data_IF_770699422239
#
_entry.id   IF_770699422239
#
_cell.length_a   1.000
_cell.length_b   1.000
_cell.length_c   1.000
_cell.angle_alpha   90.00
_cell.angle_beta   90.00
_cell.angle_gamma   90.00
#
_symmetry.space_group_name_H-M   'P 1'
#
loop_
_entity.id
_entity.type
_entity.pdbx_description
1 polymer ?
#
# COMPACT_ATOMS: atom_id res chain seq x y z
N UNK A 1 -9.37 -10.89 47.08
CA UNK A 1 -10.21 -10.55 46.08
C UNK A 1 -9.80 -9.10 45.66
N UNK A 2 -9.61 -8.92 44.47
CA UNK A 2 -9.35 -7.70 43.59
C UNK A 2 -8.82 -8.35 42.22
N UNK A 3 -9.95 -8.66 41.56
CA UNK A 3 -9.99 -8.60 39.67
C UNK A 3 -9.83 -6.88 39.48
N UNK A 4 -8.69 -6.28 38.69
CA UNK A 4 -8.75 -5.30 38.01
C UNK A 4 -9.53 -5.48 37.09
N UNK A 5 -11.05 -4.38 37.44
CA UNK A 5 -11.55 -4.69 35.78
C UNK A 5 -10.50 -3.45 35.15
N UNK A 6 -9.88 -3.75 34.02
CA UNK A 6 -9.57 -2.96 33.15
C UNK A 6 -11.10 -2.16 32.53
N UNK A 7 -11.21 -0.98 32.39
CA UNK A 7 -12.12 -0.42 31.64
C UNK A 7 -11.44 -0.14 30.20
N UNK A 8 -12.11 -1.02 29.15
CA UNK A 8 -11.73 -0.99 27.76
C UNK A 8 -13.11 0.08 27.51
N UNK A 9 -11.52 1.10 26.58
CA UNK A 9 -11.86 2.53 25.49
C UNK A 9 -12.41 1.59 24.55
N UNK A 10 -12.31 2.12 23.10
CA UNK A 10 -13.74 1.93 22.16
C UNK A 10 -13.18 0.76 21.35
N UNK A 11 -11.69 -0.08 21.52
CA UNK A 11 -11.43 -1.05 20.75
C UNK A 11 -12.06 -2.32 21.60
N UNK A 12 -11.44 -3.33 20.68
CA UNK A 12 -11.88 -4.28 21.15
C UNK A 12 -11.00 -5.00 22.49
N UNK A 13 -11.29 -5.99 23.57
CA UNK A 13 -10.64 -6.53 25.07
C UNK A 13 -9.77 -7.46 24.13
N UNK A 14 -9.55 -7.40 22.81
CA UNK A 14 -8.44 -8.48 22.29
C UNK A 14 -7.50 -7.46 22.02
N UNK A 15 -7.69 -6.08 21.73
CA UNK A 15 -6.80 -5.07 21.22
C UNK A 15 -5.80 -4.90 21.53
N UNK A 16 -5.86 -4.67 23.36
CA UNK A 16 -4.85 -4.87 24.12
C UNK A 16 -3.54 -5.89 24.58
N UNK A 17 -4.00 -6.93 24.52
CA UNK A 17 -3.07 -8.01 24.02
C UNK A 17 -2.66 -8.03 22.66
N UNK A 18 -1.03 -7.77 22.90
CA UNK A 18 -0.03 -8.06 22.07
C UNK A 18 0.52 -9.86 21.87
N UNK A 19 0.45 -9.77 20.59
CA UNK A 19 0.89 -11.35 20.03
C UNK A 19 1.86 -10.94 19.28
N UNK A 20 3.25 -11.70 19.26
CA UNK A 20 4.61 -11.68 18.28
C UNK A 20 4.53 -12.96 17.47
N UNK A 21 4.77 -12.26 16.17
CA UNK A 21 4.79 -12.97 14.85
C UNK A 21 6.43 -12.92 14.52
N UNK A 22 6.98 -14.38 14.93
CA UNK A 22 8.33 -14.22 14.61
C UNK A 22 8.63 -14.60 13.04
N UNK A 23 9.72 -13.83 12.54
CA UNK A 23 9.84 -13.32 10.97
C UNK A 23 11.70 -13.29 10.70
N UNK A 24 11.74 -14.72 11.07
CA UNK A 24 13.01 -15.30 10.25
C UNK A 24 14.07 -14.65 11.95
N UNK A 25 14.58 -15.38 12.60
CA UNK A 25 15.85 -15.52 13.82
C UNK A 25 14.99 -14.51 14.51
N UNK A 26 15.82 -13.76 15.21
CA UNK A 26 15.09 -12.86 16.49
C UNK A 26 14.44 -11.64 15.83
N UNK A 27 13.86 -11.59 14.33
CA UNK A 27 12.88 -10.56 14.37
C UNK A 27 11.63 -10.49 14.45
N UNK A 28 10.70 -10.00 15.65
CA UNK A 28 9.23 -9.80 15.73
C UNK A 28 8.51 -8.89 15.38
N UNK A 29 7.38 -9.43 14.62
CA UNK A 29 6.40 -8.26 14.30
C UNK A 29 5.01 -8.26 15.36
N UNK A 30 4.50 -7.18 15.62
CA UNK A 30 3.15 -7.49 16.47
C UNK A 30 2.28 -7.64 14.88
N UNK A 31 1.31 -8.70 15.64
CA UNK A 31 0.15 -8.75 15.03
C UNK A 31 -0.54 -7.46 14.72
N UNK A 32 -1.22 -7.42 13.28
CA UNK A 32 -2.20 -6.14 13.34
C UNK A 32 -3.53 -6.47 12.63
N UNK A 33 -4.68 -6.26 13.12
CA UNK A 33 -5.85 -6.60 12.51
C UNK A 33 -6.06 -5.89 10.93
N UNK A 34 -5.61 -4.98 11.61
CA UNK A 34 -5.60 -3.99 9.96
C UNK A 34 -4.54 -4.20 9.26
N UNK A 35 -3.33 -4.70 9.09
CA UNK A 35 -2.46 -5.10 8.43
C UNK A 35 -2.89 -6.34 7.32
N UNK A 36 -3.49 -7.43 8.31
CA UNK A 36 -3.82 -8.55 7.75
C UNK A 36 -5.56 -8.37 7.21
N UNK A 37 -6.37 -7.29 8.03
CA UNK A 37 -7.38 -7.15 6.88
C UNK A 37 -7.36 -6.30 5.67
N UNK A 38 -6.00 -5.41 5.37
CA UNK A 38 -5.56 -5.00 4.10
C UNK A 38 -5.43 -6.26 3.38
N UNK A 39 -4.36 -6.95 3.72
CA UNK A 39 -4.00 -7.66 2.42
C UNK A 39 -4.85 -9.25 2.20
N UNK A 40 -5.54 -9.03 3.03
CA UNK A 40 -7.15 -10.29 2.77
C UNK A 40 -8.17 -8.78 1.75
N UNK A 41 -7.83 -7.75 1.95
CA UNK A 41 -8.92 -7.00 0.72
C UNK A 41 -8.43 -6.99 -0.57
N UNK A 42 -6.77 -7.12 -0.72
CA UNK A 42 -6.40 -6.89 -1.83
C UNK A 42 -6.00 -8.48 -2.61
N UNK A 43 -6.72 -9.12 -1.72
CA UNK A 43 -6.66 -10.60 -2.33
C UNK A 43 -8.55 -10.89 -3.17
N UNK A 44 -9.28 -9.76 -3.14
CA UNK A 44 -10.52 -9.62 -3.00
C UNK A 44 -11.13 -10.28 -2.25
N UNK A 45 -11.07 -9.97 -1.06
CA UNK A 45 -11.85 -10.41 0.17
C UNK A 45 -12.50 -9.67 0.36
N UNK A 46 -14.04 -9.42 0.40
CA UNK A 46 -14.96 -8.48 0.58
C UNK A 46 -14.52 -7.96 2.38
N UNK A 47 -14.78 -6.28 2.66
CA UNK A 47 -14.47 -5.91 3.59
C UNK A 47 -14.70 -6.39 4.34
N UNK A 48 -16.05 -6.67 4.85
CA UNK A 48 -16.33 -6.95 6.08
C UNK A 48 -15.97 -8.62 6.41
N UNK A 49 -15.80 -9.25 5.77
CA UNK A 49 -15.68 -10.55 5.91
C UNK A 49 -13.86 -10.66 6.53
N UNK A 50 -13.18 -9.27 5.79
CA UNK A 50 -11.98 -9.62 5.99
C UNK A 50 -11.29 -8.40 7.44
N UNK A 51 -12.26 -7.83 7.33
CA UNK A 51 -12.69 -7.29 8.75
C UNK A 51 -13.00 -8.77 10.15
N UNK A 52 -13.78 -9.03 9.71
CA UNK A 52 -13.82 -10.27 10.70
C UNK A 52 -13.26 -11.36 10.49
N UNK A 53 -12.75 -12.28 9.75
CA UNK A 53 -11.34 -13.00 9.46
C UNK A 53 -10.35 -12.74 10.61
N UNK A 54 -9.60 -11.26 10.24
CA UNK A 54 -8.65 -10.52 11.30
C UNK A 54 -9.40 -10.31 12.61
N UNK A 55 -10.72 -10.01 13.06
CA UNK A 55 -10.75 -10.24 14.18
C UNK A 55 -10.77 -11.73 15.12
N UNK A 56 -11.34 -13.07 14.21
CA UNK A 56 -11.76 -14.01 14.84
C UNK A 56 -10.11 -14.10 15.15
N UNK A 57 -8.94 -14.48 14.25
CA UNK A 57 -8.03 -14.65 14.04
C UNK A 57 -7.19 -14.11 15.25
N UNK A 58 -7.66 -12.97 15.97
CA UNK A 58 -6.91 -12.47 16.87
C UNK A 58 -7.56 -12.98 18.19
N UNK A 59 -9.05 -13.73 17.99
CA UNK A 59 -9.19 -14.19 19.08
C UNK A 59 -9.21 -15.62 19.62
N UNK A 60 -8.99 -16.07 18.32
CA UNK A 60 -8.07 -17.43 18.38
C UNK A 60 -6.80 -18.02 18.53
N UNK A 61 -5.73 -16.67 18.66
CA UNK A 61 -4.42 -16.66 19.02
C UNK A 61 -4.87 -16.26 20.77
N UNK A 62 -5.73 -15.05 20.92
CA UNK A 62 -5.70 -14.94 22.03
C UNK A 62 -6.18 -16.01 23.08
N UNK A 63 -7.72 -16.77 23.02
CA UNK A 63 -8.00 -17.32 23.76
C UNK A 63 -7.48 -18.59 24.09
N UNK A 64 -6.36 -19.24 22.83
CA UNK A 64 -5.53 -20.44 23.05
C UNK A 64 -4.19 -19.66 23.62
N UNK A 65 -3.99 -19.19 24.15
CA UNK A 65 -2.70 -18.52 24.88
C UNK A 65 -1.37 -18.44 23.93
N UNK A 66 -2.14 -18.36 22.66
CA UNK A 66 -0.21 -18.14 21.56
C UNK A 66 -0.09 -16.48 21.14
N UNK A 67 0.49 -16.42 22.14
CA UNK A 67 1.42 -15.03 22.36
C UNK A 67 2.48 -14.75 21.28
N UNK A 68 3.33 -15.90 21.27
CA UNK A 68 4.11 -15.55 20.37
C UNK A 68 4.20 -17.30 19.20
N UNK A 69 4.31 -16.49 18.16
CA UNK A 69 3.71 -17.15 17.14
C UNK A 69 5.05 -17.61 15.52
N UNK A 70 4.81 -18.39 14.61
CA UNK A 70 5.32 -19.05 13.57
C UNK A 70 4.61 -18.02 12.45
N UNK A 71 5.54 -17.29 11.37
CA UNK A 71 4.60 -17.19 10.43
C UNK A 71 4.25 -18.12 9.43
N UNK A 72 4.73 -19.46 9.53
CA UNK A 72 3.51 -20.85 9.20
C UNK A 72 2.83 -20.77 10.00
N UNK A 73 2.57 -20.88 11.67
CA UNK A 73 1.81 -21.17 12.55
C UNK A 73 0.63 -20.36 11.42
N UNK A 74 1.10 -18.56 11.93
CA UNK A 74 -0.46 -17.91 11.23
C UNK A 74 -0.78 -18.06 10.08
N UNK A 75 -0.03 -18.45 8.99
CA UNK A 75 -0.44 -18.78 7.75
C UNK A 75 -1.44 -19.66 7.86
N UNK A 76 -1.11 -20.77 8.38
CA UNK A 76 -1.94 -22.25 8.56
C UNK A 76 -3.85 -22.04 9.24
N UNK A 77 -3.57 -21.00 10.47
CA UNK A 77 -4.65 -20.51 10.89
C UNK A 77 -5.53 -19.83 10.24
N UNK A 78 -4.67 -19.15 9.58
CA UNK A 78 -5.30 -18.21 8.48
C UNK A 78 -6.32 -18.92 7.43
N UNK A 79 -5.31 -19.65 6.47
CA UNK A 79 -6.04 -20.73 5.68
C UNK A 79 -7.13 -21.17 6.35
N UNK A 80 -7.33 -21.84 7.51
CA UNK A 80 -8.47 -22.72 8.02
C UNK A 80 -9.72 -21.50 8.12
N UNK A 81 -9.56 -19.83 8.63
CA UNK A 81 -10.49 -19.45 8.60
C UNK A 81 -11.02 -18.52 7.17
N UNK A 82 -9.78 -18.29 6.11
CA UNK A 82 -10.46 -18.39 5.09
C UNK A 82 -11.12 -19.19 3.95
N UNK A 83 -10.88 -20.55 4.56
CA UNK A 83 -11.83 -21.74 3.88
C UNK A 83 -13.62 -21.52 4.65
N UNK A 84 -13.24 -21.51 6.05
CA UNK A 84 -14.67 -21.41 6.83
C UNK A 84 -15.84 -20.49 5.82
N UNK A 85 -15.01 -19.08 5.82
CA UNK A 85 -15.71 -17.81 5.05
C UNK A 85 -16.09 -18.23 3.68
N UNK A 86 -15.58 -19.61 3.17
CA UNK A 86 -16.11 -20.38 1.70
C UNK A 86 -15.30 -19.54 0.48
N UNK A 87 -13.91 -18.95 0.86
CA UNK A 87 -12.71 -18.45 0.20
C UNK A 87 -12.24 -19.69 -0.38
N UNK A 88 -11.34 -20.02 -1.35
CA UNK A 88 -10.43 -21.23 -2.22
C UNK A 88 -9.09 -20.75 -1.84
N UNK A 89 -8.29 -22.10 -2.07
CA UNK A 89 -6.83 -21.81 -1.88
C UNK A 89 -6.48 -20.72 -2.90
N UNK A 90 -6.44 -19.93 -3.99
CA UNK A 90 -6.33 -19.28 -4.51
C UNK A 90 -6.53 -18.15 -3.98
N UNK A 91 -7.38 -17.31 -3.37
CA UNK A 91 -6.80 -16.64 -2.39
C UNK A 91 -5.98 -16.93 -1.54
N UNK A 92 -5.82 -17.62 -0.79
CA UNK A 92 -4.70 -18.01 0.39
C UNK A 92 -3.31 -17.41 -0.57
N UNK A 93 -3.77 -18.03 -1.27
CA UNK A 93 -1.87 -18.45 -2.45
C UNK A 93 -1.78 -16.90 -3.05
N UNK A 94 -2.88 -16.06 -3.13
CA UNK A 94 -2.36 -14.87 -3.90
C UNK A 94 -1.80 -14.10 -2.27
N UNK A 95 -2.89 -14.22 -0.93
CA UNK A 95 -2.37 -13.66 0.22
C UNK A 95 -0.89 -14.09 0.57
N UNK A 96 -0.38 -15.05 0.47
CA UNK A 96 0.76 -15.86 0.82
C UNK A 96 1.99 -14.56 -0.59
N UNK A 97 1.54 -14.61 -1.19
CA UNK A 97 2.44 -13.54 -2.50
C UNK A 97 2.24 -12.13 -1.66
N UNK A 98 1.32 -11.58 -1.74
CA UNK A 98 1.04 -9.94 -1.22
C UNK A 98 1.72 -10.39 0.43
N UNK A 99 1.84 -10.75 1.17
CA UNK A 99 2.25 -10.57 2.28
C UNK A 99 3.73 -10.78 2.74
N UNK A 100 4.29 -11.81 1.35
CA UNK A 100 5.88 -12.21 0.98
C UNK A 100 6.25 -10.76 0.31
N UNK A 101 5.26 -10.68 -0.57
CA UNK A 101 6.16 -9.02 -1.15
C UNK A 101 5.91 -7.61 -0.10
N UNK A 102 5.40 -7.88 0.50
CA UNK A 102 5.35 -6.54 2.06
C UNK A 102 6.13 -6.67 2.69
N UNK A 103 6.49 -7.80 3.59
CA UNK A 103 7.58 -8.31 4.16
C UNK A 103 9.00 -8.27 3.82
N UNK A 104 9.19 -8.45 2.34
CA UNK A 104 10.29 -8.41 1.87
C UNK A 104 11.00 -7.04 1.31
N UNK A 105 9.94 -6.31 1.21
CA UNK A 105 10.06 -4.87 1.44
C UNK A 105 10.39 -4.63 -0.46
N UNK A 106 9.70 -5.20 -1.16
CA UNK A 106 10.05 -4.94 -3.15
C UNK A 106 9.60 -3.74 -2.98
N UNK A 107 10.40 -2.81 -3.90
CA UNK A 107 9.61 -1.59 -4.49
C UNK A 107 8.42 -2.28 -5.54
N UNK A 108 7.32 -1.36 -5.79
CA UNK A 108 6.58 -1.22 -6.78
C UNK A 108 6.04 -0.29 -7.14
N UNK A 109 6.59 0.29 -8.52
CA UNK A 109 6.30 1.27 -9.27
C UNK A 109 5.30 1.13 -10.12
N UNK A 110 3.91 1.83 -9.75
CA UNK A 110 3.13 1.60 -11.02
C UNK A 110 2.64 3.59 -11.51
N UNK A 111 3.15 2.91 -12.89
CA UNK A 111 2.60 4.46 -13.58
C UNK A 111 1.46 4.62 -14.72
N UNK A 112 0.39 5.45 -14.21
CA UNK A 112 -0.79 5.17 -14.85
C UNK A 112 -0.53 6.36 -15.81
N UNK A 113 -0.48 6.09 -17.33
CA UNK A 113 -0.84 7.18 -18.01
C UNK A 113 -1.78 7.14 -19.46
N UNK A 114 -2.46 8.23 -19.61
CA UNK A 114 -3.11 8.24 -20.91
C UNK A 114 -3.55 9.89 -21.10
N UNK A 115 -5.00 10.08 -22.18
CA UNK A 115 -5.25 10.93 -22.19
C UNK A 115 -6.15 11.84 -21.51
N UNK A 116 -6.21 13.16 -21.29
CA UNK A 116 -7.04 13.80 -20.72
C UNK A 116 -8.33 13.35 -20.32
N UNK A 117 -8.67 13.85 -19.01
CA UNK A 117 -10.48 13.22 -18.42
C UNK A 117 -10.70 11.89 -18.61
N UNK A 118 -9.84 10.82 -18.51
CA UNK A 118 -10.27 9.57 -18.62
C UNK A 118 -10.22 8.93 -16.95
N UNK A 119 -11.00 10.04 -15.97
CA UNK A 119 -10.48 9.50 -14.40
C UNK A 119 -9.09 8.85 -13.93
N UNK A 120 -7.55 8.75 -14.98
CA UNK A 120 -6.42 8.60 -14.23
C UNK A 120 -6.26 8.71 -12.78
N UNK A 121 -6.15 9.31 -12.38
CA UNK A 121 -6.41 10.29 -10.96
C UNK A 121 -7.36 9.33 -10.10
N UNK A 122 -8.27 9.14 -10.30
CA UNK A 122 -9.53 8.14 -9.57
C UNK A 122 -9.11 6.96 -10.01
N UNK A 123 -8.38 6.32 -10.71
CA UNK A 123 -8.06 4.96 -10.40
C UNK A 123 -6.77 4.79 -10.01
N UNK A 124 -5.99 5.89 -10.19
CA UNK A 124 -4.47 5.52 -9.37
C UNK A 124 -4.79 5.95 -7.85
N UNK A 125 -5.77 6.39 -7.22
CA UNK A 125 -5.93 6.61 -6.20
C UNK A 125 -6.78 5.38 -5.46
N UNK A 126 -7.72 4.84 -6.24
CA UNK A 126 -8.43 3.55 -5.89
C UNK A 126 -7.58 1.88 -5.86
N UNK A 127 -6.51 2.69 -6.74
CA UNK A 127 -5.62 0.72 -6.74
C UNK A 127 -4.88 1.06 -5.70
N UNK A 128 -4.39 2.57 -5.62
CA UNK A 128 -3.54 2.53 -4.00
C UNK A 128 -3.84 2.16 -3.00
N UNK A 129 -4.88 2.92 -2.60
CA UNK A 129 -5.95 2.54 -1.42
C UNK A 129 -5.98 0.74 -1.53
N UNK A 130 -6.60 0.36 -2.89
CA UNK A 130 -6.66 -1.15 -2.51
C UNK A 130 -5.42 -1.97 -2.17
N UNK A 131 -3.83 -1.48 -2.97
CA UNK A 131 -2.79 -1.87 -2.59
C UNK A 131 -2.30 -1.92 -1.67
N UNK A 132 -2.75 -0.77 -0.66
CA UNK A 132 -2.26 -0.13 0.69
C UNK A 132 -0.60 0.36 0.06
N UNK A 133 -0.76 1.27 -1.10
CA UNK A 133 0.58 1.60 -0.93
C UNK A 133 0.68 3.28 -0.76
N UNK A 134 1.40 3.66 0.28
CA UNK A 134 1.66 4.95 1.33
C UNK A 134 1.83 5.69 0.34
N UNK A 135 2.66 5.79 -1.09
CA UNK A 135 2.69 6.90 -1.92
C UNK A 135 2.12 6.90 -3.22
N UNK A 136 1.32 7.70 -3.28
CA UNK A 136 0.73 8.12 -4.42
C UNK A 136 1.09 9.17 -4.70
N UNK A 137 2.00 9.97 -6.16
CA UNK A 137 2.20 10.54 -6.62
C UNK A 137 1.20 11.58 -7.80
N UNK A 138 0.69 12.39 -7.84
CA UNK A 138 0.11 12.98 -8.77
C UNK A 138 0.82 14.25 -9.80
N UNK A 139 0.53 14.00 -10.98
CA UNK A 139 1.48 15.18 -11.78
C UNK A 139 0.83 16.09 -11.66
N UNK A 140 -0.35 16.51 -11.46
CA UNK A 140 -1.21 17.86 -11.17
C UNK A 140 -0.65 18.44 -9.61
N UNK A 141 -0.18 17.68 -8.54
CA UNK A 141 0.06 18.07 -7.69
C UNK A 141 1.35 18.82 -7.51
N UNK A 142 2.31 18.12 -8.56
CA UNK A 142 3.74 17.87 -9.21
C UNK A 142 3.99 19.61 -9.82
N UNK A 143 2.78 19.95 -11.01
CA UNK A 143 2.65 21.12 -11.29
C UNK A 143 2.39 22.14 -10.64
N UNK A 144 1.24 22.24 -9.55
CA UNK A 144 0.76 23.24 -8.60
C UNK A 144 2.39 23.77 -7.71
N UNK A 145 2.76 22.58 -7.00
CA UNK A 145 4.09 23.09 -6.41
C UNK A 145 5.09 23.69 -7.10
N UNK A 146 5.41 23.36 -8.62
CA UNK A 146 6.10 24.13 -9.25
C UNK A 146 6.01 24.96 -9.43
N UNK A 147 4.21 25.39 -9.79
CA UNK A 147 4.10 26.65 -9.96
C UNK A 147 4.10 27.88 -8.90
N UNK A 148 3.79 27.80 -7.61
CA UNK A 148 3.72 27.91 -6.46
C UNK A 148 5.05 28.48 -6.13
N UNK A 149 6.09 27.65 -6.33
CA UNK A 149 7.95 28.20 -6.53
C UNK A 149 8.41 28.96 -7.33
N UNK A 150 7.58 29.71 -8.23
CA UNK A 150 7.55 31.15 -9.46
C UNK A 150 8.69 30.38 -10.85
N UNK A 151 8.50 28.84 -10.94
CA UNK A 151 9.01 28.41 -12.04
C UNK A 151 8.32 28.51 -13.24
N UNK A 152 6.56 29.02 -13.08
CA UNK A 152 5.41 28.83 -13.71
C UNK A 152 5.15 30.29 -14.00
N UNK A 153 4.58 31.26 -14.83
CA UNK A 153 4.02 32.50 -14.73
C UNK A 153 2.63 32.13 -14.05
N UNK A 154 2.30 33.16 -13.45
CA UNK A 154 0.89 32.93 -12.14
C UNK A 154 -0.24 33.22 -12.82
N UNK A 155 -0.19 33.34 -14.00
CA UNK A 155 -1.81 33.13 -14.81
C UNK A 155 -2.18 31.44 -15.40
N UNK A 156 -1.21 30.74 -15.20
CA UNK A 156 -0.99 29.63 -15.58
C UNK A 156 -1.43 28.36 -14.49
N UNK A 157 -0.96 29.47 -13.03
CA UNK A 157 -0.66 28.21 -12.31
C UNK A 157 -2.11 27.35 -11.49
N UNK A 158 -3.10 28.14 -11.84
CA UNK A 158 -4.47 27.22 -11.48
C UNK A 158 -5.24 25.92 -12.33
N UNK A 159 -5.36 26.18 -13.53
CA UNK A 159 -6.07 25.65 -13.84
C UNK A 159 -5.53 24.42 -14.74
N UNK A 160 -5.88 23.49 -15.61
CA UNK A 160 -5.51 22.30 -16.62
C UNK A 160 -4.83 23.12 -17.96
N UNK A 161 -4.29 22.72 -18.55
CA UNK A 161 -3.51 23.19 -19.92
C UNK A 161 -4.87 23.26 -20.62
N UNK A 162 -5.95 22.36 -20.45
CA UNK A 162 -7.13 22.01 -21.61
C UNK A 162 -7.85 23.19 -21.34
N UNK A 163 -7.96 24.04 -20.38
CA UNK A 163 -9.05 25.03 -20.12
C UNK A 163 -8.59 26.71 -20.99
N UNK A 164 -7.30 26.52 -21.32
CA UNK A 164 -6.55 27.97 -21.69
C UNK A 164 -7.10 27.66 -23.76
N UNK A 165 -7.69 28.48 -23.87
CA UNK A 165 -7.42 29.12 -25.24
C UNK A 165 -6.41 29.69 -25.82
N UNK A 166 -6.01 28.75 -26.72
CA UNK A 166 -4.93 29.21 -27.64
C UNK A 166 -4.87 29.60 -28.91
N UNK A 167 -4.27 30.44 -29.11
CA UNK A 167 -4.10 30.82 -30.92
C UNK A 167 -3.98 29.65 -31.87
N UNK A 168 -2.83 29.09 -31.55
CA UNK A 168 -2.40 28.07 -32.34
C UNK A 168 -2.03 26.69 -31.90
N UNK A 169 -2.29 25.56 -32.67
CA UNK A 169 -1.92 24.54 -32.04
C UNK A 169 -0.21 24.50 -31.94
N UNK A 170 0.69 25.19 -32.42
CA UNK A 170 2.04 25.03 -32.00
C UNK A 170 2.20 25.62 -30.60
N UNK A 171 1.45 26.65 -30.84
CA UNK A 171 1.57 27.25 -29.22
C UNK A 171 1.41 26.56 -27.95
N UNK A 172 -0.08 25.81 -27.97
CA UNK A 172 -0.67 24.65 -26.97
C UNK A 172 0.85 23.45 -27.26
N UNK A 173 1.45 22.82 -28.05
CA UNK A 173 2.21 22.32 -27.98
C UNK A 173 3.59 22.57 -27.28
N UNK A 174 4.16 23.37 -27.63
CA UNK A 174 5.02 24.26 -27.06
C UNK A 174 5.06 24.70 -25.28
N UNK A 175 3.68 25.16 -24.82
CA UNK A 175 4.05 25.42 -23.49
C UNK A 175 3.58 23.67 -22.65
N UNK A 176 2.74 23.01 -24.04
CA UNK A 176 2.64 21.23 -23.00
C UNK A 176 4.18 20.84 -22.50
N UNK A 177 5.14 20.65 -24.27
CA UNK A 177 6.02 20.26 -23.67
C UNK A 177 7.05 21.32 -22.57
N UNK A 178 6.44 22.32 -22.48
CA UNK A 178 7.84 23.40 -21.45
C UNK A 178 7.30 22.67 -20.05
N UNK A 179 5.59 22.28 -19.69
CA UNK A 179 4.98 21.39 -18.77
C UNK A 179 5.27 20.39 -18.24
N UNK A 180 5.49 19.91 -19.11
CA UNK A 180 5.90 18.00 -19.63
C UNK A 180 7.50 18.01 -18.49
N UNK A 181 8.45 18.86 -19.14
CA UNK A 181 9.80 18.80 -18.73
C UNK A 181 10.10 19.27 -17.26
N UNK A 182 9.11 19.97 -16.83
CA UNK A 182 9.29 20.36 -15.45
C UNK A 182 8.44 19.14 -14.59
N UNK A 183 7.59 18.94 -14.73
CA UNK A 183 6.77 18.21 -14.19
C UNK A 183 7.96 16.47 -14.29
N UNK A 184 8.34 16.42 -15.24
CA UNK A 184 9.40 15.31 -15.53
C UNK A 184 10.58 14.99 -14.59
N UNK A 185 11.10 15.95 -14.13
CA UNK A 185 12.40 16.51 -12.85
C UNK A 185 11.61 16.01 -11.97
N UNK A 186 10.55 16.75 -11.77
CA UNK A 186 9.78 16.26 -10.27
C UNK A 186 9.34 14.90 -9.63
N UNK A 187 9.37 14.58 -10.91
CA UNK A 187 8.67 12.75 -10.77
C UNK A 187 10.68 12.07 -10.99
N UNK A 188 11.29 12.31 -11.75
CA UNK A 188 12.43 11.74 -11.03
C UNK A 188 13.01 11.73 -9.82
N UNK A 189 13.12 12.91 -9.67
CA UNK A 189 13.64 13.41 -8.26
C UNK A 189 12.48 11.97 -7.20
N UNK A 190 11.31 11.99 -7.56
CA UNK A 190 10.17 11.34 -6.31
C UNK A 190 10.86 10.06 -6.90
N UNK A 191 11.02 9.61 -7.68
CA UNK A 191 11.47 8.13 -8.02
C UNK A 191 12.65 7.93 -7.13
N UNK A 192 13.52 8.35 -7.51
CA UNK A 192 14.96 8.46 -6.79
C UNK A 192 14.84 8.62 -5.29
N UNK A 193 13.74 9.38 -4.68
CA UNK A 193 13.98 9.18 -3.65
C UNK A 193 13.11 8.51 -2.71
N UNK A 194 12.20 7.46 -3.83
CA UNK A 194 11.32 5.92 -3.28
C UNK A 194 12.19 4.77 -3.05
N UNK A 195 13.58 4.95 -4.28
CA UNK A 195 14.49 4.06 -4.19
C UNK A 195 15.21 3.81 -3.53
N UNK A 196 15.51 5.45 -2.62
CA UNK A 196 16.71 5.36 -1.11
C UNK A 196 15.73 5.15 -0.01
N UNK A 197 14.61 6.08 -0.06
CA UNK A 197 13.79 5.64 1.77
C UNK A 197 13.85 4.58 1.95
N UNK A 198 13.29 3.43 1.11
CA UNK A 198 13.16 1.97 1.30
C UNK A 198 14.36 1.26 1.50
N UNK A 199 14.75 1.47 2.71
CA UNK A 199 15.64 0.24 3.26
C UNK A 199 15.74 -1.63 2.53
N UNK A 200 15.71 -1.33 1.49
CA UNK A 200 15.72 -2.69 0.23
C UNK A 200 16.49 -3.59 1.06
N UNK A 201 16.11 -4.69 1.49
CA UNK A 201 16.92 -5.85 1.51
C UNK A 201 17.55 -6.52 0.54
N UNK A 202 18.82 -6.05 0.48
CA UNK A 202 19.24 -6.82 -1.09
C UNK A 202 19.39 -8.28 -0.66
N UNK A 203 18.87 -8.33 -1.82
CA UNK A 203 18.96 -9.94 -2.49
C UNK A 203 19.53 -10.46 -1.83
N UNK A 204 19.97 -11.47 -1.12
CA UNK A 204 20.58 -12.21 -0.93
C UNK A 204 21.47 -13.37 -1.58
N UNK A 205 22.78 -13.01 -2.32
CA UNK A 205 23.16 -13.79 -3.38
C UNK A 205 22.71 -15.30 -3.98
N UNK A 206 22.06 -15.47 -3.10
CA UNK A 206 21.54 -17.62 -3.09
C UNK A 206 20.53 -16.99 -3.80
N UNK A 207 19.60 -16.16 -3.97
CA UNK A 207 18.22 -16.26 -4.68
C UNK A 207 18.77 -15.96 -6.56
N UNK A 208 19.73 -15.46 -6.55
CA UNK A 208 20.00 -15.30 -8.26
C UNK A 208 20.45 -16.75 -8.81
N UNK A 209 20.85 -18.06 -7.96
CA UNK A 209 21.06 -18.80 -8.60
C UNK A 209 20.07 -19.73 -8.83
N UNK A 210 19.21 -19.20 -8.89
CA UNK A 210 17.56 -20.39 -8.85
C UNK A 210 17.06 -19.61 -10.24
N UNK A 211 17.32 -18.80 -10.62
CA UNK A 211 16.52 -17.96 -12.10
C UNK A 211 17.75 -17.87 -13.25
N UNK A 212 18.46 -18.61 -13.44
CA UNK A 212 19.03 -19.46 -14.56
C UNK A 212 18.59 -20.74 -15.04
#
# INVERSE_FOLDING_TARGET
MAQQQQQFGPGSKYDYVKVRIRVGGEHHVVFSRFVISRFLRAVKISEKNSQKIALELKKLLVDRGLFDITQGQLDMLLFFLIQKYGYTLEHFTRYRMISTFFRERIPLIIIIAGTGCLGKRYIATKLANQLNLPNVLHTSLVTQIQASTKLIDEQMAGEHLWHYQFEDEEAFITEYRKQTKLVRKGIDFDIKKSMKEERFRKPTEERIRHIK
#
